data_IF_215504489532
#
_entry.id   IF_215504489532
#
_cell.length_a   1.000
_cell.length_b   1.000
_cell.length_c   1.000
_cell.angle_alpha   90.00
_cell.angle_beta   90.00
_cell.angle_gamma   90.00
#
_symmetry.space_group_name_H-M   'P 1'
#
loop_
_entity.id
_entity.type
_entity.pdbx_description
1 polymer ?
#
# COMPACT_ATOMS: atom_id res chain seq x y z
N UNK A 1 21.96 -66.70 -53.36
CA UNK A 1 19.91 -66.23 -53.33
C UNK A 1 19.89 -65.39 -51.71
N UNK A 2 19.75 -63.99 -52.14
CA UNK A 2 19.32 -62.91 -51.20
C UNK A 2 17.63 -62.42 -51.15
N UNK A 3 16.70 -63.11 -49.96
CA UNK A 3 15.64 -62.31 -50.34
C UNK A 3 15.51 -61.99 -48.99
N UNK A 4 15.14 -60.76 -48.44
CA UNK A 4 14.47 -60.27 -47.21
C UNK A 4 13.27 -60.62 -46.92
N UNK A 5 12.97 -61.12 -45.93
CA UNK A 5 11.42 -61.91 -45.76
C UNK A 5 10.71 -60.64 -44.55
N UNK A 6 9.93 -59.84 -45.54
CA UNK A 6 9.17 -58.70 -45.27
C UNK A 6 8.79 -58.66 -43.78
N UNK A 7 8.65 -57.79 -43.09
CA UNK A 7 7.58 -56.48 -42.68
C UNK A 7 6.31 -57.22 -41.98
N UNK A 8 6.27 -56.67 -40.56
CA UNK A 8 5.32 -57.59 -39.86
C UNK A 8 5.53 -57.21 -38.14
N UNK A 9 5.56 -55.76 -37.56
CA UNK A 9 5.36 -55.55 -36.18
C UNK A 9 5.91 -54.49 -36.33
N UNK A 10 5.32 -52.96 -36.76
CA UNK A 10 3.73 -53.09 -35.86
C UNK A 10 4.20 -51.22 -35.05
N UNK A 11 3.08 -50.68 -35.86
CA UNK A 11 2.93 -49.09 -35.54
C UNK A 11 3.92 -48.12 -33.86
N UNK A 12 4.77 -47.78 -34.04
CA UNK A 12 5.52 -46.72 -33.25
C UNK A 12 4.32 -46.06 -32.28
N UNK A 13 3.21 -46.23 -32.17
CA UNK A 13 2.09 -45.16 -31.43
C UNK A 13 3.03 -43.61 -30.67
N UNK A 14 3.25 -43.36 -31.83
CA UNK A 14 3.69 -41.70 -31.83
C UNK A 14 2.53 -41.00 -30.93
N UNK A 15 2.23 -41.35 -29.18
CA UNK A 15 1.76 -40.58 -28.71
C UNK A 15 2.13 -38.85 -28.96
N UNK A 16 1.70 -37.94 -29.32
CA UNK A 16 2.04 -36.83 -29.50
C UNK A 16 0.94 -36.42 -28.56
N UNK A 17 1.68 -36.24 -26.70
CA UNK A 17 1.21 -35.66 -25.58
C UNK A 17 1.22 -33.73 -25.81
N UNK A 18 -0.26 -33.60 -26.91
CA UNK A 18 -1.15 -32.46 -26.85
C UNK A 18 -1.12 -32.28 -25.20
N UNK A 19 0.08 -31.69 -24.10
CA UNK A 19 -0.34 -31.26 -23.24
C UNK A 19 -0.42 -29.49 -23.58
N UNK A 20 -1.71 -29.55 -23.76
CA UNK A 20 -2.39 -28.54 -23.83
C UNK A 20 -2.44 -28.10 -22.33
N UNK A 21 -1.13 -27.08 -21.85
CA UNK A 21 -1.12 -26.46 -20.50
C UNK A 21 -2.24 -25.55 -20.54
N UNK A 22 -3.15 -26.03 -19.58
CA UNK A 22 -4.39 -25.23 -19.32
C UNK A 22 -3.99 -24.23 -18.59
N UNK A 23 -3.54 -22.79 -18.80
CA UNK A 23 -3.60 -21.92 -17.76
C UNK A 23 -3.91 -21.75 -16.57
N UNK A 24 -3.40 -21.57 -15.21
CA UNK A 24 -4.26 -21.83 -13.93
C UNK A 24 -5.64 -20.56 -14.21
N UNK A 25 -6.42 -21.05 -13.75
CA UNK A 25 -7.37 -20.04 -13.20
C UNK A 25 -7.21 -19.43 -12.05
N UNK A 26 -7.00 -18.15 -11.83
CA UNK A 26 -7.08 -17.40 -10.69
C UNK A 26 -7.70 -16.42 -10.85
N UNK A 27 -8.66 -16.54 -9.67
CA UNK A 27 -9.78 -15.35 -9.07
C UNK A 27 -9.32 -13.82 -9.25
N UNK A 28 -9.98 -13.40 -9.51
CA UNK A 28 -10.20 -11.89 -9.89
C UNK A 28 -10.36 -11.47 -8.76
N UNK A 29 -10.06 -11.42 -7.76
CA UNK A 29 -9.87 -11.37 -6.54
C UNK A 29 -8.36 -11.32 -6.08
N UNK A 30 -7.33 -10.59 -6.01
CA UNK A 30 -6.20 -10.90 -5.60
C UNK A 30 -6.20 -11.76 -4.16
N UNK A 31 -5.04 -12.78 -4.50
CA UNK A 31 -4.55 -13.59 -3.45
C UNK A 31 -3.21 -13.45 -2.48
N UNK A 32 -2.92 -13.38 -1.77
CA UNK A 32 -1.64 -13.18 -1.43
C UNK A 32 -0.92 -14.00 -0.27
N UNK A 33 0.48 -14.45 -0.19
CA UNK A 33 0.77 -15.01 0.67
C UNK A 33 2.45 -14.28 1.51
N UNK A 34 2.44 -13.98 2.73
CA UNK A 34 3.38 -13.30 3.11
C UNK A 34 4.98 -14.42 3.47
N UNK A 35 5.56 -13.98 2.53
CA UNK A 35 7.33 -14.52 2.89
C UNK A 35 8.04 -14.16 4.15
N UNK A 36 7.46 -15.09 5.04
CA UNK A 36 8.31 -14.62 6.21
C UNK A 36 9.71 -14.74 6.22
N UNK A 37 10.62 -16.15 5.09
CA UNK A 37 11.85 -15.92 5.04
C UNK A 37 12.53 -15.10 4.58
N UNK A 38 11.89 -13.97 3.56
CA UNK A 38 12.43 -13.11 3.00
C UNK A 38 12.23 -11.84 3.57
N UNK A 39 11.57 -11.48 4.55
CA UNK A 39 11.68 -10.31 5.80
C UNK A 39 12.81 -10.10 6.01
N UNK A 40 12.96 -8.84 5.87
CA UNK A 40 14.72 -8.41 5.87
C UNK A 40 14.49 -6.99 6.73
N UNK A 41 15.05 -6.27 7.83
CA UNK A 41 15.77 -5.68 7.39
C UNK A 41 17.67 -5.13 7.79
N UNK A 42 17.52 -4.24 7.02
CA UNK A 42 18.66 -3.36 6.50
C UNK A 42 18.87 -1.76 7.13
N UNK A 43 20.01 -1.50 7.96
CA UNK A 43 20.32 -0.83 8.30
C UNK A 43 21.10 0.29 7.51
N UNK A 44 21.02 1.25 7.57
CA UNK A 44 21.49 2.16 6.67
C UNK A 44 22.74 2.47 7.92
N UNK A 45 24.10 2.77 7.15
CA UNK A 45 25.33 2.74 8.67
C UNK A 45 25.29 4.35 8.17
N UNK A 46 24.71 5.32 7.06
CA UNK A 46 24.75 6.61 7.11
C UNK A 46 24.01 7.37 8.43
N UNK A 47 24.38 8.10 9.43
CA UNK A 47 23.52 8.73 10.68
C UNK A 47 22.06 9.17 10.17
N UNK A 48 21.92 9.54 8.84
CA UNK A 48 21.04 10.11 7.99
C UNK A 48 20.17 9.47 7.24
N UNK A 49 20.82 8.15 6.81
CA UNK A 49 20.62 7.24 5.61
C UNK A 49 18.99 6.54 5.69
N UNK A 50 17.98 6.67 5.21
CA UNK A 50 17.32 5.79 5.55
C UNK A 50 17.59 4.21 5.40
N UNK A 51 16.93 3.78 6.36
CA UNK A 51 16.83 2.36 6.51
C UNK A 51 15.58 1.45 5.48
N UNK A 52 16.01 0.09 5.20
CA UNK A 52 15.40 -0.47 4.44
C UNK A 52 14.96 -1.61 5.64
N UNK A 53 13.13 -1.79 5.09
CA UNK A 53 12.22 -3.19 5.69
C UNK A 53 11.64 -3.58 4.41
N UNK A 54 12.13 -4.82 3.98
CA UNK A 54 12.60 -5.62 3.01
C UNK A 54 10.94 -6.34 3.03
N UNK A 55 9.99 -6.61 2.48
CA UNK A 55 8.82 -7.27 2.61
C UNK A 55 8.32 -8.01 1.42
N UNK A 56 8.32 -9.35 1.60
CA UNK A 56 7.67 -10.09 0.34
C UNK A 56 6.93 -10.62 0.18
N UNK A 57 5.78 -10.37 -0.57
CA UNK A 57 4.55 -11.10 -0.73
C UNK A 57 4.96 -12.42 -2.08
N UNK A 58 4.09 -13.41 -2.25
CA UNK A 58 3.38 -14.06 -3.39
C UNK A 58 2.10 -13.31 -3.23
N UNK A 59 2.13 -13.56 -5.05
CA UNK A 59 0.57 -13.16 -5.22
C UNK A 59 0.01 -14.17 -6.21
N UNK A 60 -1.26 -13.58 -6.58
CA UNK A 60 -2.07 -14.58 -7.83
C UNK A 60 -3.29 -13.64 -7.84
N UNK A 61 -3.52 -13.51 -9.17
CA UNK A 61 -4.53 -12.52 -9.67
C UNK A 61 -5.13 -13.03 -11.26
N UNK A 62 -6.65 -12.69 -11.57
CA UNK A 62 -7.33 -13.42 -12.42
C UNK A 62 -7.33 -12.98 -13.59
N UNK A 63 -7.35 -11.43 -13.55
CA UNK A 63 -7.16 -10.44 -14.95
C UNK A 63 -6.49 -9.32 -14.63
N UNK A 64 -5.31 -9.45 -13.81
CA UNK A 64 -4.06 -9.08 -14.08
C UNK A 64 -4.15 -7.50 -14.22
N UNK A 65 -4.95 -6.85 -12.82
CA UNK A 65 -5.30 -5.53 -12.68
C UNK A 65 -4.15 -5.01 -11.54
N UNK A 66 -3.65 -5.71 -10.71
CA UNK A 66 -2.85 -5.96 -9.74
C UNK A 66 -1.90 -4.41 -9.61
N UNK A 67 -1.73 -3.42 -8.99
CA UNK A 67 -1.05 -2.34 -9.17
C UNK A 67 -1.36 -1.33 -9.84
N UNK A 68 -0.68 -0.26 -9.49
CA UNK A 68 -1.31 1.22 -10.31
C UNK A 68 -0.21 1.27 -11.61
N UNK A 69 -1.39 1.52 -12.80
CA UNK A 69 -1.19 2.22 -14.15
C UNK A 69 -0.83 3.50 -14.26
N UNK A 70 0.06 4.32 -14.43
CA UNK A 70 -0.01 5.39 -14.52
C UNK A 70 -0.69 6.18 -15.98
N UNK A 71 -1.84 5.67 -15.89
CA UNK A 71 -2.49 6.22 -17.44
C UNK A 71 -4.45 6.29 -16.61
N UNK A 72 -4.76 7.07 -16.82
CA UNK A 72 -6.14 7.00 -16.44
C UNK A 72 -7.20 6.38 -17.24
N UNK A 73 -7.95 5.85 -16.79
CA UNK A 73 -9.80 6.78 -16.41
C UNK A 73 -10.44 5.88 -14.41
N UNK A 74 -9.60 5.25 -14.36
CA UNK A 74 -9.47 4.65 -12.86
C UNK A 74 -8.89 5.81 -12.19
N UNK A 75 -9.35 6.97 -11.26
CA UNK A 75 -8.32 7.37 -10.39
C UNK A 75 -8.06 6.84 -9.37
N UNK A 76 -7.11 5.62 -9.02
CA UNK A 76 -6.02 5.72 -8.13
C UNK A 76 -5.49 7.19 -8.00
N UNK A 77 -6.02 7.87 -7.66
CA UNK A 77 -5.58 9.15 -7.23
C UNK A 77 -4.11 9.33 -6.68
N UNK A 78 -3.20 10.13 -7.07
CA UNK A 78 -2.13 10.22 -7.27
C UNK A 78 -1.96 11.03 -5.71
N UNK A 79 -2.25 11.00 -5.43
CA UNK A 79 -2.30 12.23 -3.94
C UNK A 79 -2.79 11.26 -2.79
N UNK A 80 -2.51 11.24 -1.20
CA UNK A 80 -3.13 11.22 -0.06
C UNK A 80 -3.90 11.83 0.35
N UNK A 81 -3.88 13.24 0.17
CA UNK A 81 -4.95 14.21 0.91
C UNK A 81 -6.12 14.67 -0.03
N UNK A 82 -6.96 14.90 -0.40
CA UNK A 82 -8.11 15.86 -0.91
C UNK A 82 -8.30 17.15 0.09
N UNK A 83 -8.44 18.40 -0.37
CA UNK A 83 -8.40 19.69 0.21
C UNK A 83 -10.12 20.11 -0.33
N UNK A 84 -10.61 20.92 0.93
CA UNK A 84 -12.04 21.20 0.67
C UNK A 84 -11.91 23.05 0.12
N UNK A 85 -11.79 22.89 -0.86
CA UNK A 85 -12.06 24.60 -1.11
C UNK A 85 -13.62 25.08 -0.97
N UNK A 86 -13.62 26.46 0.03
CA UNK A 86 -14.32 26.85 -0.20
C UNK A 86 -15.34 27.92 -1.26
N UNK A 87 -16.15 27.92 -2.15
CA UNK A 87 -16.45 28.59 -3.09
C UNK A 87 -16.91 30.15 -2.29
N UNK A 88 -16.99 30.99 -3.39
CA UNK A 88 -17.97 32.05 -2.89
C UNK A 88 -19.66 32.44 -2.55
N UNK A 89 -19.82 31.12 -2.56
CA UNK A 89 -21.54 30.88 -2.10
C UNK A 89 -21.61 30.20 -0.78
N UNK A 90 -20.16 29.39 -0.44
CA UNK A 90 -20.27 29.10 1.18
C UNK A 90 -20.35 27.27 0.92
N UNK A 91 -19.88 27.13 -0.24
CA UNK A 91 -20.33 25.20 -0.47
C UNK A 91 -18.48 25.55 -0.63
N UNK A 92 -18.36 23.84 -0.32
CA UNK A 92 -17.33 23.25 -0.21
C UNK A 92 -17.30 22.26 -1.71
N UNK A 93 -16.07 22.07 -1.99
CA UNK A 93 -15.77 21.48 -3.27
C UNK A 93 -14.40 20.82 -2.92
N UNK A 94 -14.44 19.40 -3.51
CA UNK A 94 -13.23 18.21 -3.20
C UNK A 94 -12.01 18.91 -4.27
N UNK A 95 -10.98 19.85 -3.58
CA UNK A 95 -9.66 19.57 -5.01
C UNK A 95 -8.68 18.53 -4.81
N UNK A 96 -7.84 18.39 -5.21
CA UNK A 96 -7.04 17.47 -5.43
C UNK A 96 -5.25 18.42 -5.00
N UNK A 97 -5.03 19.72 -4.79
CA UNK A 97 -3.82 20.45 -4.47
C UNK A 97 -4.72 21.45 -3.57
N UNK A 98 -4.02 22.22 -2.58
CA UNK A 98 -3.80 23.34 -2.05
C UNK A 98 -3.62 24.47 -2.85
N UNK A 99 -4.74 24.90 -2.89
CA UNK A 99 -4.68 26.60 -2.84
C UNK A 99 -4.99 27.72 -2.84
N UNK A 100 -3.76 28.51 -2.91
CA UNK A 100 -3.84 30.28 -2.40
C UNK A 100 -4.51 30.57 -1.59
N UNK A 101 -5.76 30.64 -2.26
CA UNK A 101 -7.37 31.57 -1.90
C UNK A 101 -7.90 30.14 -0.77
N UNK A 102 -7.76 29.15 -0.57
CA UNK A 102 -8.35 28.43 0.38
C UNK A 102 -8.12 28.85 1.56
N UNK A 103 -9.36 29.12 2.63
CA UNK A 103 -9.05 29.71 3.87
C UNK A 103 -10.57 29.07 4.68
N UNK A 104 -9.59 28.28 5.75
CA UNK A 104 -11.31 28.19 7.24
C UNK A 104 -11.07 28.68 8.18
N UNK A 105 -9.79 30.14 8.30
CA UNK A 105 -9.97 30.68 9.55
C UNK A 105 -10.97 30.99 10.29
N UNK A 106 -12.15 31.41 9.43
CA UNK A 106 -13.07 32.28 9.78
C UNK A 106 -14.19 31.05 9.87
N UNK A 107 -13.70 30.04 9.13
CA UNK A 107 -15.13 28.68 9.24
C UNK A 107 -14.85 27.67 10.49
N UNK A 108 -13.86 27.54 10.75
CA UNK A 108 -13.52 26.74 12.14
C UNK A 108 -14.96 27.05 13.32
N UNK A 109 -14.40 28.63 13.37
CA UNK A 109 -14.92 29.12 14.84
C UNK A 109 -16.82 29.35 14.26
N UNK A 110 -17.24 29.03 13.23
CA UNK A 110 -18.71 28.65 13.60
C UNK A 110 -18.84 27.47 13.34
N UNK A 111 -19.74 27.22 14.68
CA UNK A 111 -20.27 26.04 14.90
C UNK A 111 -21.61 25.52 14.10
N UNK A 112 -22.17 26.17 13.00
CA UNK A 112 -22.81 25.90 11.99
C UNK A 112 -22.30 25.15 10.96
N UNK A 113 -21.19 25.67 10.35
CA UNK A 113 -20.27 25.44 9.42
C UNK A 113 -20.25 23.53 9.44
N UNK A 114 -20.64 22.92 8.34
CA UNK A 114 -20.46 21.75 8.18
C UNK A 114 -19.50 21.46 6.97
N UNK A 115 -19.04 20.25 6.99
CA UNK A 115 -18.26 19.46 5.74
C UNK A 115 -19.40 19.21 4.75
N UNK A 116 -19.23 18.59 3.34
CA UNK A 116 -20.32 18.04 2.16
C UNK A 116 -21.17 17.04 2.98
N UNK A 117 -20.48 16.10 3.39
CA UNK A 117 -21.08 14.90 4.39
C UNK A 117 -22.21 15.33 5.20
N UNK A 118 -22.18 16.56 5.73
CA UNK A 118 -23.53 16.84 6.80
C UNK A 118 -22.51 17.09 7.98
N UNK A 119 -21.11 16.63 8.20
CA UNK A 119 -21.01 15.94 9.20
C UNK A 119 -20.27 18.13 9.98
N UNK A 120 -19.91 18.46 10.86
CA UNK A 120 -19.33 19.26 11.36
C UNK A 120 -17.88 18.97 11.39
N UNK A 121 -17.12 20.19 11.47
CA UNK A 121 -15.58 20.11 11.46
C UNK A 121 -15.27 19.03 12.40
N UNK A 122 -14.16 18.40 12.49
CA UNK A 122 -13.43 17.95 13.16
C UNK A 122 -12.88 18.64 14.65
N UNK A 123 -12.42 17.75 16.26
CA UNK A 123 -11.48 19.02 16.51
C UNK A 123 -10.13 18.70 15.92
N UNK A 124 -9.05 19.86 15.89
CA UNK A 124 -7.88 19.44 15.62
C UNK A 124 -7.09 18.67 16.35
N UNK A 125 -6.53 17.80 15.31
CA UNK A 125 -6.23 16.56 15.77
C UNK A 125 -4.69 16.23 14.01
N UNK A 126 -3.85 15.43 14.23
CA UNK A 126 -2.88 15.05 13.60
C UNK A 126 -3.85 13.79 12.18
N UNK A 127 -5.06 13.61 12.26
CA UNK A 127 -5.89 13.06 11.50
C UNK A 127 -5.87 13.64 10.21
N UNK A 128 -6.59 14.73 10.03
CA UNK A 128 -7.21 15.22 9.39
C UNK A 128 -6.96 17.20 8.91
N UNK A 129 -5.85 17.33 9.55
CA UNK A 129 -5.38 19.18 9.41
C UNK A 129 -3.98 19.14 9.04
N UNK A 130 -4.04 20.32 8.25
CA UNK A 130 -2.83 21.16 7.85
C UNK A 130 -2.83 22.01 8.41
N UNK A 131 -1.36 22.77 8.22
CA UNK A 131 -1.15 23.79 8.83
C UNK A 131 -0.96 24.63 6.94
N UNK A 132 -1.96 25.17 6.80
CA UNK A 132 -0.84 26.76 5.85
C UNK A 132 -0.19 27.70 5.78
N UNK A 133 0.82 27.88 5.52
CA UNK A 133 1.74 28.48 5.68
C UNK A 133 1.93 29.93 4.58
N UNK A 134 2.16 31.06 4.43
CA UNK A 134 2.95 31.82 3.63
C UNK A 134 4.10 32.20 3.93
N UNK A 135 5.29 32.58 3.64
CA UNK A 135 6.63 32.71 3.90
C UNK A 135 6.66 32.28 5.20
N UNK A 136 6.98 30.87 5.01
CA UNK A 136 6.80 30.40 6.38
C UNK A 136 6.27 30.90 7.75
N UNK A 137 5.09 31.80 7.65
CA UNK A 137 4.13 31.91 8.77
C UNK A 137 3.09 31.25 8.35
N UNK A 138 2.30 30.82 9.42
CA UNK A 138 1.29 29.92 9.53
C UNK A 138 -0.16 31.15 9.31
N UNK A 139 -0.82 31.05 8.46
CA UNK A 139 -1.96 31.74 7.80
C UNK A 139 -3.14 31.10 8.32
N UNK A 140 -3.40 30.13 8.17
CA UNK A 140 -4.63 28.97 8.46
C UNK A 140 -4.73 27.60 8.80
N UNK A 141 -5.40 26.91 9.02
CA UNK A 141 -5.34 25.53 9.47
C UNK A 141 -6.55 24.68 7.95
N UNK A 142 -5.67 23.89 7.81
CA UNK A 142 -7.12 23.45 6.61
C UNK A 142 -7.55 21.84 6.63
N UNK A 143 -8.40 21.67 7.02
CA UNK A 143 -9.07 20.33 6.68
C UNK A 143 -8.90 19.54 5.55
N UNK A 144 -8.20 18.47 5.39
CA UNK A 144 -8.36 17.42 4.31
C UNK A 144 -8.99 15.89 4.88
N UNK A 145 -9.08 15.37 3.77
CA UNK A 145 -9.59 13.51 3.74
C UNK A 145 -8.59 12.82 3.25
N UNK A 146 -7.78 11.98 3.99
CA UNK A 146 -7.26 11.33 3.71
C UNK A 146 -7.76 10.47 1.89
N UNK A 147 -7.01 10.21 1.06
CA UNK A 147 -7.96 9.22 -0.22
C UNK A 147 -7.09 7.63 0.43
N UNK A 148 -8.31 6.81 0.42
CA UNK A 148 -8.17 5.83 0.64
C UNK A 148 -7.52 4.53 -0.39
N UNK A 149 -7.72 5.32 -1.14
CA UNK A 149 -6.98 4.94 -2.81
C UNK A 149 -5.68 4.78 -2.79
N UNK A 150 -4.97 5.82 -1.77
CA UNK A 150 -3.45 6.38 -2.29
C UNK A 150 -2.70 4.85 -2.25
N UNK A 151 -2.58 4.22 -1.09
CA UNK A 151 -2.35 3.11 -1.43
C UNK A 151 -2.83 1.79 -1.79
N UNK A 152 -2.54 1.13 -2.68
CA UNK A 152 -2.75 -0.09 -3.05
C UNK A 152 -2.28 -2.28 -2.42
N UNK A 153 -0.89 -1.14 -1.01
CA UNK A 153 -1.17 -2.26 -0.41
C UNK A 153 -0.94 -1.46 0.60
N UNK A 154 -1.64 -2.00 2.35
CA UNK A 154 -1.55 -1.65 3.43
C UNK A 154 -0.83 -2.37 4.62
N UNK A 155 0.18 -1.53 4.66
CA UNK A 155 1.14 -2.29 5.90
C UNK A 155 0.50 -2.01 7.10
N UNK A 156 0.12 -2.76 7.99
CA UNK A 156 0.23 -2.21 9.32
C UNK A 156 1.09 -3.21 10.73
N UNK A 157 1.80 -1.99 11.85
CA UNK A 157 2.50 -2.72 12.32
C UNK A 157 1.95 -2.47 13.61
N UNK A 158 2.29 -4.32 14.47
CA UNK A 158 1.48 -4.01 15.15
C UNK A 158 2.77 -4.28 16.45
N UNK A 159 2.71 -3.59 17.59
CA UNK A 159 3.83 -4.07 18.97
C UNK A 159 3.26 -4.98 19.77
N UNK A 160 4.47 -5.94 20.43
CA UNK A 160 3.79 -6.96 21.54
C UNK A 160 3.99 -6.02 22.71
N UNK A 161 2.65 -6.67 23.48
CA UNK A 161 2.63 -6.12 24.95
C UNK A 161 3.73 -6.84 26.43
N UNK A 162 3.38 -6.11 27.32
CA UNK A 162 3.84 -6.99 28.20
C UNK A 162 2.91 -8.15 28.92
N UNK A 163 1.85 -8.19 28.45
CA UNK A 163 1.01 -9.44 28.42
C UNK A 163 0.97 -10.13 27.30
N UNK A 164 1.60 -9.86 26.52
CA UNK A 164 2.04 -11.03 25.20
C UNK A 164 1.26 -10.40 24.42
N UNK A 165 0.17 -9.61 24.15
CA UNK A 165 -0.91 -9.43 23.20
C UNK A 165 -0.35 -8.21 22.14
N UNK A 166 -1.30 -8.37 20.98
CA UNK A 166 -0.35 -7.10 19.99
C UNK A 166 -1.15 -6.04 19.94
N UNK A 167 -0.89 -4.60 19.62
CA UNK A 167 -1.37 -3.74 19.55
C UNK A 167 -1.02 -2.90 18.14
N UNK A 168 -1.93 -2.05 17.41
CA UNK A 168 -1.38 -1.55 16.47
C UNK A 168 -0.55 0.07 16.72
N UNK A 169 0.37 -0.30 16.04
CA UNK A 169 1.34 0.78 16.14
C UNK A 169 0.81 2.35 15.73
N UNK A 170 0.56 3.30 15.90
CA UNK A 170 0.06 4.61 15.59
C UNK A 170 1.50 5.70 15.82
N UNK A 171 1.87 6.11 14.66
CA UNK A 171 3.04 7.34 14.98
C UNK A 171 2.17 8.51 15.59
N UNK A 172 1.18 8.56 15.38
CA UNK A 172 0.08 9.99 15.79
C UNK A 172 0.00 9.84 17.23
N UNK A 173 -0.20 8.47 18.10
CA UNK A 173 -0.55 8.26 19.46
C UNK A 173 0.52 9.11 20.27
N UNK A 174 -0.34 9.77 21.16
CA UNK A 174 0.48 10.72 21.81
C UNK A 174 1.02 12.24 21.25
N UNK A 175 0.83 12.48 19.78
CA UNK A 175 0.94 13.95 19.65
C UNK A 175 -0.17 14.59 19.34
N UNK A 176 0.38 16.20 19.72
CA UNK A 176 -0.93 16.81 19.29
C UNK A 176 -0.38 18.09 17.98
N UNK A 177 -1.62 18.14 17.47
CA UNK A 177 -1.66 19.06 16.34
C UNK A 177 -0.98 20.83 16.94
N UNK A 178 -0.07 21.29 16.18
CA UNK A 178 0.64 20.79 14.83
C UNK A 178 1.78 20.16 14.78
N UNK A 179 2.44 19.39 16.16
CA UNK A 179 3.38 19.08 16.42
C UNK A 179 3.02 17.28 16.16
N UNK A 180 2.60 17.09 14.82
CA UNK A 180 2.16 15.65 14.74
C UNK A 180 3.43 14.99 13.76
N UNK A 181 3.86 13.78 14.14
CA UNK A 181 4.51 12.98 13.42
C UNK A 181 4.09 12.64 12.30
N UNK A 182 5.19 12.65 10.98
CA UNK A 182 4.94 12.36 9.91
C UNK A 182 5.83 10.88 9.78
N UNK A 183 6.02 9.73 9.03
CA UNK A 183 6.12 8.66 8.63
C UNK A 183 4.87 7.73 7.80
N UNK A 184 5.61 7.00 6.53
CA UNK A 184 4.74 6.46 5.54
C UNK A 184 4.49 5.15 6.20
N UNK A 185 3.96 4.99 7.54
CA UNK A 185 3.95 3.31 8.40
C UNK A 185 2.57 2.95 8.32
N UNK A 186 1.82 3.05 7.10
CA UNK A 186 0.36 3.17 6.35
C UNK A 186 0.42 2.39 5.18
N UNK A 187 1.20 2.26 4.46
CA UNK A 187 0.86 1.42 3.13
C UNK A 187 2.28 1.66 2.34
N UNK A 188 2.10 1.49 0.82
CA UNK A 188 2.79 1.26 -0.33
C UNK A 188 2.24 1.12 -1.62
N UNK A 189 3.20 1.52 -2.73
CA UNK A 189 1.91 1.83 -3.93
C UNK A 189 3.04 0.59 -4.76
N UNK A 190 2.24 -0.39 -5.41
CA UNK A 190 2.72 -1.72 -6.27
C UNK A 190 2.50 -1.13 -7.71
N UNK A 191 3.54 -0.87 -7.92
CA UNK A 191 3.77 -0.53 -9.82
C UNK A 191 2.66 -1.61 -10.46
N UNK A 192 2.53 -1.36 -11.49
CA UNK A 192 1.91 -1.96 -12.53
C UNK A 192 2.43 -3.22 -12.63
N UNK A 193 1.83 -4.59 -12.68
CA UNK A 193 2.61 -5.91 -12.69
C UNK A 193 2.29 -6.72 -14.20
N UNK A 194 1.39 -6.17 -14.57
CA UNK A 194 1.02 -6.42 -15.87
C UNK A 194 1.95 -5.98 -17.14
N UNK A 195 2.08 -7.02 -18.25
CA UNK A 195 3.11 -6.81 -19.15
C UNK A 195 2.68 -6.21 -20.33
N UNK A 196 1.33 -6.18 -20.33
CA UNK A 196 0.48 -4.90 -21.76
C UNK A 196 -0.24 -4.51 -20.71
N UNK A 197 -0.84 -2.90 -20.98
CA UNK A 197 -1.63 -1.98 -20.12
C UNK A 197 -3.05 -2.35 -20.86
N UNK A 198 -3.59 -2.45 -20.12
CA UNK A 198 -5.36 -2.68 -20.91
C UNK A 198 -5.61 -4.11 -21.38
N UNK A 199 -4.70 -5.08 -20.87
CA UNK A 199 -5.11 -6.39 -21.73
C UNK A 199 -5.46 -7.45 -20.08
N UNK A 200 -6.08 -7.91 -20.15
CA UNK A 200 -6.86 -8.77 -19.04
C UNK A 200 -5.90 -9.95 -19.41
N UNK A 201 -4.99 -10.18 -18.26
CA UNK A 201 -4.43 -11.47 -18.47
C UNK A 201 -3.66 -12.19 -16.55
N UNK A 202 -3.78 -13.39 -16.33
CA UNK A 202 -3.68 -13.80 -14.85
C UNK A 202 -2.17 -13.62 -14.59
N UNK A 203 -2.24 -13.40 -13.14
CA UNK A 203 -0.82 -12.95 -12.95
C UNK A 203 -0.59 -13.41 -11.62
N UNK A 204 1.02 -14.38 -11.30
CA UNK A 204 1.52 -15.03 -9.99
C UNK A 204 2.94 -14.65 -10.11
N UNK A 205 3.21 -14.68 -8.95
CA UNK A 205 4.85 -13.55 -8.39
C UNK A 205 4.60 -13.40 -7.42
N UNK A 206 6.08 -12.73 -7.13
CA UNK A 206 6.41 -12.05 -5.88
C UNK A 206 6.96 -10.81 -5.75
N UNK A 207 5.74 -9.86 -5.14
CA UNK A 207 6.01 -8.53 -4.67
C UNK A 207 7.26 -8.32 -3.96
N UNK A 208 8.06 -7.71 -4.27
CA UNK A 208 9.29 -7.18 -3.41
C UNK A 208 9.23 -5.82 -3.06
N UNK A 209 8.41 -5.83 -1.91
CA UNK A 209 8.84 -3.90 -1.50
C UNK A 209 9.85 -3.78 -0.58
N UNK A 210 10.84 -2.93 -1.03
CA UNK A 210 11.83 -2.10 0.00
C UNK A 210 11.12 -0.67 0.86
N UNK A 211 10.75 -0.98 2.04
CA UNK A 211 10.27 -0.02 2.10
C UNK A 211 11.41 1.20 3.24
N UNK A 212 11.21 2.17 2.29
CA UNK A 212 12.41 3.32 3.16
C UNK A 212 12.04 4.09 4.13
N UNK A 213 12.86 3.85 5.03
CA UNK A 213 12.46 4.61 6.56
C UNK A 213 13.45 5.41 7.27
N UNK A 214 13.08 6.85 7.43
CA UNK A 214 13.63 7.40 8.93
C UNK A 214 13.20 6.53 9.93
N UNK A 215 13.95 6.65 11.37
CA UNK A 215 13.53 6.24 12.42
C UNK A 215 13.23 4.70 12.62
N UNK A 216 12.80 3.51 11.60
CA UNK A 216 11.83 2.47 12.22
C UNK A 216 13.11 1.48 13.01
N UNK A 217 13.96 1.48 13.24
CA UNK A 217 15.18 1.43 14.49
C UNK A 217 14.71 2.47 15.33
N UNK A 218 14.63 3.59 15.36
CA UNK A 218 15.00 4.12 16.73
C UNK A 218 13.54 3.84 17.33
N UNK A 219 12.22 3.83 16.66
CA UNK A 219 10.98 3.48 17.26
C UNK A 219 10.86 2.26 17.57
N UNK A 220 11.37 0.74 17.10
CA UNK A 220 10.92 -0.13 16.93
C UNK A 220 12.38 -1.42 17.18
N UNK A 221 13.44 -0.54 17.54
CA UNK A 221 14.79 -1.21 18.05
C UNK A 221 14.60 -2.78 19.27
N UNK A 222 13.98 -2.23 19.99
CA UNK A 222 13.18 -2.94 21.12
C UNK A 222 12.19 -3.77 20.95
N UNK A 223 11.74 -3.55 20.31
CA UNK A 223 9.99 -4.06 19.92
C UNK A 223 10.07 -5.45 19.51
N UNK A 224 9.23 -6.31 20.13
CA UNK A 224 8.52 -7.31 19.17
C UNK A 224 7.55 -7.07 18.31
N UNK A 225 7.47 -7.34 16.70
CA UNK A 225 6.72 -6.99 15.80
C UNK A 225 6.13 -7.85 15.20
N UNK A 226 4.96 -7.59 14.44
CA UNK A 226 4.01 -8.66 13.72
C UNK A 226 3.51 -7.03 12.39
N UNK A 227 3.52 -7.71 11.18
CA UNK A 227 2.95 -7.39 10.16
C UNK A 227 1.46 -8.02 9.85
N UNK A 228 0.91 -7.00 9.53
CA UNK A 228 -0.57 -7.68 8.33
C UNK A 228 -0.70 -6.82 7.60
N UNK A 229 -0.93 -7.35 6.34
CA UNK A 229 -0.78 -6.85 5.08
C UNK A 229 -1.57 -7.40 3.98
N UNK A 230 -1.95 -6.06 3.41
CA UNK A 230 -3.51 -6.72 1.89
C UNK A 230 -3.17 -5.82 0.63
N UNK A 231 -3.47 -6.05 -0.39
CA UNK A 231 -3.64 -4.99 -0.83
C UNK A 231 -4.70 -5.24 -1.78
N UNK A 232 -5.28 -4.30 -2.52
CA UNK A 232 -6.32 -3.66 -3.38
C UNK A 232 -5.61 -3.83 -4.82
N UNK A 233 -6.66 -4.56 -5.80
CA UNK A 233 -6.29 -4.27 -7.21
C UNK A 233 -7.01 -2.32 -7.73
N UNK A 234 -7.13 -3.10 -9.07
CA UNK A 234 -7.61 -1.29 -9.67
C UNK A 234 -9.04 -1.71 -9.82
N UNK A 235 -9.78 -2.35 -9.89
CA UNK A 235 -11.12 -2.86 -9.91
C UNK A 235 -11.48 -2.51 -8.49
N UNK A 236 -10.96 -2.52 -7.26
CA UNK A 236 -10.99 -2.41 -6.50
C UNK A 236 -11.59 -3.65 -5.01
N UNK A 237 -10.74 -4.82 -5.84
CA UNK A 237 -10.97 -5.87 -5.15
C UNK A 237 -9.80 -6.21 -4.07
N UNK A 238 -10.34 -6.58 -2.83
CA UNK A 238 -9.51 -6.42 -1.71
C UNK A 238 -9.02 -8.15 -1.23
N UNK A 239 -7.57 -8.00 -1.47
CA UNK A 239 -7.03 -9.41 -1.23
C UNK A 239 -7.61 -10.24 0.41
N UNK A 240 -7.22 -11.43 0.46
CA UNK A 240 -6.80 -11.95 2.01
C UNK A 240 -6.20 -10.89 2.83
N UNK A 241 -6.33 -11.42 4.03
CA UNK A 241 -5.20 -10.52 4.95
C UNK A 241 -3.84 -11.38 5.40
N UNK A 242 -2.94 -11.07 5.33
CA UNK A 242 -2.22 -12.03 5.65
C UNK A 242 -1.02 -11.69 7.19
N UNK A 243 -0.59 -11.98 7.36
CA UNK A 243 0.25 -11.91 8.37
C UNK A 243 1.58 -12.76 8.55
N UNK A 244 2.68 -11.44 8.68
CA UNK A 244 4.11 -12.24 9.46
C UNK A 244 4.03 -12.81 10.67
N UNK A 245 5.15 -13.72 10.84
CA UNK A 245 5.09 -14.29 11.87
C UNK A 245 6.08 -12.84 12.84
N UNK A 246 5.87 -13.61 14.19
CA UNK A 246 6.78 -12.62 15.15
C UNK A 246 7.83 -12.23 15.19
N UNK A 247 8.29 -11.16 15.04
CA UNK A 247 10.07 -11.32 14.41
C UNK A 247 10.54 -9.57 15.37
N UNK A 248 11.81 -9.42 15.70
CA UNK A 248 12.30 -8.24 16.30
C UNK A 248 13.58 -7.81 14.67
N UNK A 249 13.41 -6.60 14.32
CA UNK A 249 14.56 -6.27 13.47
C UNK A 249 16.26 -6.86 13.61
N UNK A 250 16.66 -7.05 14.85
CA UNK A 250 17.33 -8.09 14.78
C UNK A 250 17.30 -9.44 14.51
N UNK A 251 16.03 -9.84 14.53
CA UNK A 251 15.81 -11.29 14.17
C UNK A 251 16.02 -11.46 12.43
N UNK A 252 15.89 -10.18 11.72
CA UNK A 252 15.33 -10.16 10.42
C UNK A 252 16.72 -9.32 10.05
N UNK A 253 17.49 -9.00 10.41
CA UNK A 253 18.42 -8.20 9.86
C UNK A 253 19.49 -9.09 8.73
N UNK A 254 19.30 -8.16 7.30
CA UNK A 254 19.89 -8.90 6.35
C UNK A 254 21.67 -8.10 6.15
N UNK A 255 22.27 -8.89 5.22
CA UNK A 255 23.60 -8.08 4.80
C UNK A 255 23.39 -7.28 4.14
N UNK A 256 23.88 -6.17 4.38
CA UNK A 256 24.18 -5.28 3.37
C UNK A 256 24.70 -5.50 1.61
#
# INVERSE_FOLDING_TARGET
MRWIRNIGLGLVLIVVVNACFTPPDFPITPQIEFINNELKFIKNPAPQGNDTLRIVLKFKDGDGDVGIIPVNPIPLVDREEYFYLLNSNGQLSLIEKEQSNLTFRFKRLNPNFRLPNGKPLPELSCDNWSEKKVNNRVVDTIYYELNPRYYNMSIEYFTKNNNGTFTRFDIKEGRFFPNCADGAFNGARIPNLSKEIGKSTPLDGKITFNYLTQGIDFIFSIKTLKLKVYIVDRAGNKSNEVESKEFTLQSIRGGG
#
